data_IF_546121933272
#
_entry.id   IF_546121933272
#
_cell.length_a   1.000
_cell.length_b   1.000
_cell.length_c   1.000
_cell.angle_alpha   90.00
_cell.angle_beta   90.00
_cell.angle_gamma   90.00
#
_symmetry.space_group_name_H-M   'P 1'
#
loop_
_entity.id
_entity.type
_entity.pdbx_description
1 polymer ?
#
# COMPACT_ATOMS: atom_id res chain seq x y z
N UNK A 1 -23.22 -17.89 -3.68
CA UNK A 1 -22.00 -17.77 -3.28
C UNK A 1 -22.16 -17.31 -2.42
N UNK A 2 -21.05 -18.28 -1.32
CA UNK A 2 -20.70 -18.38 0.16
C UNK A 2 -19.99 -17.08 -0.30
N UNK A 3 -20.47 -15.84 1.08
CA UNK A 3 -19.39 -14.81 0.98
C UNK A 3 -18.07 -14.92 1.86
N UNK A 4 -17.66 -16.14 3.11
CA UNK A 4 -16.43 -16.39 3.60
C UNK A 4 -15.38 -16.84 2.48
N UNK A 5 -16.31 -17.15 1.31
CA UNK A 5 -15.15 -18.17 0.38
C UNK A 5 -14.40 -16.56 -0.43
N UNK A 6 -15.69 -16.10 -1.24
CA UNK A 6 -15.44 -14.96 -2.22
C UNK A 6 -14.83 -13.50 -1.50
N UNK A 7 -15.02 -12.87 -0.35
CA UNK A 7 -14.65 -11.93 0.18
C UNK A 7 -13.26 -11.89 0.34
N UNK A 8 -12.55 -12.89 1.40
CA UNK A 8 -10.63 -13.32 0.96
C UNK A 8 -10.28 -13.34 -0.11
N UNK A 9 -10.70 -14.35 -1.12
CA UNK A 9 -10.38 -14.24 -2.38
C UNK A 9 -10.02 -13.04 -3.00
N UNK A 10 -11.15 -12.38 -3.17
CA UNK A 10 -11.56 -11.37 -3.73
C UNK A 10 -10.40 -10.38 -3.45
N UNK A 11 -10.11 -10.01 -2.10
CA UNK A 11 -8.98 -9.54 -1.67
C UNK A 11 -7.69 -9.91 -1.92
N UNK A 12 -7.82 -11.29 -1.96
CA UNK A 12 -5.99 -11.67 -2.14
C UNK A 12 -5.92 -11.44 -3.77
N UNK A 13 -6.75 -11.70 -4.74
CA UNK A 13 -6.35 -11.31 -6.15
C UNK A 13 -6.20 -9.68 -6.22
N UNK A 14 -6.73 -8.56 -5.18
CA UNK A 14 -6.79 -7.42 -5.16
C UNK A 14 -5.28 -6.88 -4.77
N UNK A 15 -4.76 -7.27 -3.13
CA UNK A 15 -3.58 -7.00 -3.06
C UNK A 15 -2.37 -8.38 -4.10
N UNK A 16 -3.16 -8.93 -4.84
CA UNK A 16 -1.50 -9.47 -6.07
C UNK A 16 -1.81 -8.63 -7.18
N UNK A 17 -2.93 -7.64 -7.56
CA UNK A 17 -3.08 -6.83 -8.62
C UNK A 17 -2.33 -5.57 -8.35
N UNK A 18 -1.99 -5.31 -7.03
CA UNK A 18 -1.55 -4.31 -6.45
C UNK A 18 -0.10 -4.10 -7.08
N UNK A 19 0.16 -5.17 -6.08
CA UNK A 19 1.60 -5.84 -5.67
C UNK A 19 2.52 -6.01 -7.20
N UNK A 20 1.66 -6.88 -8.53
CA UNK A 20 2.65 -7.03 -9.43
C UNK A 20 2.32 -5.60 -10.29
N UNK A 21 1.46 -4.61 -10.13
CA UNK A 21 1.05 -3.13 -11.13
C UNK A 21 2.75 -2.41 -10.28
N UNK A 22 2.45 -2.10 -9.00
CA UNK A 22 3.70 -1.30 -8.67
C UNK A 22 4.89 -1.66 -8.70
N UNK A 23 5.29 -3.41 -8.92
CA UNK A 23 6.35 -4.17 -9.24
C UNK A 23 7.03 -3.96 -10.88
N UNK A 24 5.93 -3.71 -11.66
CA UNK A 24 5.85 -3.64 -12.98
C UNK A 24 6.54 -2.14 -13.54
N UNK A 25 6.18 -1.32 -12.83
CA UNK A 25 7.03 0.06 -13.06
C UNK A 25 8.57 0.31 -13.10
N UNK A 26 8.70 0.81 -13.94
CA UNK A 26 10.37 0.96 -14.31
C UNK A 26 11.04 2.48 -13.86
N UNK A 27 12.15 3.03 -13.37
CA UNK A 27 13.17 1.95 -12.73
C UNK A 27 12.65 1.04 -11.91
N UNK A 28 12.99 0.24 -11.73
CA UNK A 28 12.75 -1.04 -10.27
C UNK A 28 13.40 -0.42 -9.13
N UNK A 29 12.45 -0.28 -7.77
CA UNK A 29 13.55 0.48 -6.54
C UNK A 29 13.20 -1.18 -5.73
N UNK A 30 14.21 -1.13 -4.91
CA UNK A 30 14.15 -1.94 -3.78
C UNK A 30 12.67 -1.95 -3.23
N UNK A 31 12.07 -0.69 -2.88
CA UNK A 31 10.62 -0.93 -2.11
C UNK A 31 9.45 -1.34 -3.24
N UNK A 32 9.59 -1.47 -3.87
CA UNK A 32 8.82 -1.83 -5.17
C UNK A 32 8.75 -3.52 -4.87
N UNK A 33 10.15 -4.04 -4.84
CA UNK A 33 10.74 -5.41 -4.88
C UNK A 33 10.13 -6.31 -2.97
N UNK A 34 9.48 -5.15 -1.87
CA UNK A 34 9.36 -5.60 -0.85
C UNK A 34 8.02 -5.48 -0.77
N UNK A 35 7.47 -4.75 -1.27
CA UNK A 35 5.88 -4.18 -1.41
C UNK A 35 4.99 -5.21 -2.09
N UNK A 36 5.80 -5.95 -3.16
CA UNK A 36 5.21 -7.11 -3.82
C UNK A 36 5.44 -8.33 -2.76
N UNK A 37 6.55 -8.26 -2.26
CA UNK A 37 6.74 -9.51 -1.04
C UNK A 37 5.72 -9.48 -0.08
N UNK A 38 5.18 -8.14 0.17
CA UNK A 38 4.18 -7.84 1.07
C UNK A 38 2.78 -8.49 0.70
N UNK A 39 2.52 -8.18 -0.86
CA UNK A 39 1.29 -8.02 -1.27
C UNK A 39 1.20 -10.12 -1.92
N UNK A 40 2.37 -10.77 -1.98
CA UNK A 40 2.30 -11.95 -1.89
C UNK A 40 2.09 -12.75 -0.78
N UNK A 41 2.45 -12.35 0.34
CA UNK A 41 2.41 -12.66 1.53
C UNK A 41 0.96 -12.56 1.85
N UNK A 42 0.65 -10.73 1.77
CA UNK A 42 -1.19 -10.67 2.09
C UNK A 42 -1.99 -11.58 1.25
N UNK A 43 -1.88 -11.66 0.20
CA UNK A 43 -2.87 -12.55 -1.25
C UNK A 43 -2.50 -14.42 -0.15
N UNK A 44 -1.91 -14.65 -0.49
CA UNK A 44 -1.26 -15.87 0.32
C UNK A 44 -2.49 -16.01 1.64
N UNK A 45 -2.31 -15.42 2.27
CA UNK A 45 -2.86 -15.38 3.47
C UNK A 45 -4.81 -15.29 3.34
N UNK A 46 -4.89 -14.13 2.32
CA UNK A 46 -6.68 -14.31 2.32
C UNK A 46 -6.51 -15.54 1.40
N UNK A 47 -6.51 -16.24 0.04
CA UNK A 47 -6.84 -16.94 0.07
C UNK A 47 -6.62 -17.99 0.63
N UNK A 48 -5.65 -19.17 1.03
CA UNK A 48 -5.61 -19.95 1.93
C UNK A 48 -6.98 -19.60 3.33
N UNK A 49 -7.44 -18.51 3.57
CA UNK A 49 -8.56 -18.39 4.62
C UNK A 49 -9.71 -18.53 4.12
N UNK A 50 -10.23 -17.81 2.57
CA UNK A 50 -10.84 -18.07 1.75
C UNK A 50 -11.24 -19.29 1.06
N UNK A 51 -10.37 -20.06 1.08
CA UNK A 51 -10.65 -21.43 -0.10
C UNK A 51 -10.15 -22.55 0.99
N UNK A 52 -9.51 -22.62 2.10
CA UNK A 52 -9.75 -23.76 3.37
C UNK A 52 -11.02 -24.17 3.55
N UNK A 53 -11.88 -24.15 3.25
CA UNK A 53 -13.41 -24.68 3.29
C UNK A 53 -13.78 -25.48 2.19
N UNK A 54 -13.16 -25.08 1.13
CA UNK A 54 -13.23 -26.45 0.31
C UNK A 54 -11.86 -27.33 0.40
N UNK A 55 -11.21 -27.83 1.89
CA UNK A 55 -10.41 -28.61 1.78
C UNK A 55 -11.50 -30.04 2.12
N UNK A 56 -11.00 -31.51 2.02
CA UNK A 56 -12.01 -32.27 3.03
C UNK A 56 -11.55 -31.65 4.60
N UNK A 57 -12.24 -32.21 5.47
CA UNK A 57 -13.18 -32.16 6.82
C UNK A 57 -11.89 -32.36 7.58
N UNK A 58 -10.94 -33.47 7.11
CA UNK A 58 -9.99 -33.98 7.68
C UNK A 58 -8.60 -33.08 7.53
N UNK A 59 -8.83 -32.04 6.79
CA UNK A 59 -7.69 -31.40 6.26
C UNK A 59 -7.93 -29.76 6.58
N UNK A 60 -9.33 -29.25 6.88
CA UNK A 60 -9.13 -28.35 7.33
C UNK A 60 -8.93 -28.00 8.72
N UNK A 61 -8.33 -28.35 9.53
CA UNK A 61 -7.58 -28.20 10.42
C UNK A 61 -6.32 -27.67 10.38
N UNK A 62 -5.63 -28.73 9.19
CA UNK A 62 -4.24 -28.20 8.47
C UNK A 62 -4.24 -26.82 8.19
N UNK A 63 -5.28 -26.57 7.24
CA UNK A 63 -5.70 -25.16 6.06
C UNK A 63 -5.77 -24.16 6.69
N UNK A 64 -6.36 -24.39 8.18
CA UNK A 64 -6.47 -23.18 8.94
C UNK A 64 -4.83 -22.87 9.93
N UNK A 65 -4.46 -23.86 10.21
CA UNK A 65 -3.22 -23.65 10.82
C UNK A 65 -2.28 -23.05 10.05
N UNK A 66 -2.00 -23.55 8.43
CA UNK A 66 -1.13 -22.91 7.74
C UNK A 66 -1.57 -21.58 6.99
N UNK A 67 -2.84 -20.91 7.51
CA UNK A 67 -3.38 -19.58 7.17
C UNK A 67 -2.24 -18.43 7.82
N UNK A 68 -1.65 -18.89 9.44
CA UNK A 68 -0.96 -18.27 9.53
C UNK A 68 0.45 -17.68 9.72
N UNK A 69 0.94 -18.37 8.58
CA UNK A 69 2.02 -18.17 8.38
C UNK A 69 2.44 -17.12 7.14
N UNK A 70 1.47 -17.00 6.09
CA UNK A 70 1.69 -15.69 5.11
C UNK A 70 1.59 -14.47 5.91
N UNK A 71 0.45 -14.78 7.03
CA UNK A 71 0.49 -13.56 7.61
C UNK A 71 1.75 -13.19 8.80
N UNK A 72 2.05 -13.74 9.47
CA UNK A 72 3.30 -13.46 10.40
C UNK A 72 4.52 -12.89 9.25
N UNK A 73 5.11 -13.49 8.10
CA UNK A 73 6.02 -12.97 7.33
C UNK A 73 5.49 -11.85 6.74
N UNK A 74 4.45 -11.63 6.41
CA UNK A 74 3.66 -10.15 5.92
C UNK A 74 4.04 -9.26 6.56
N UNK A 75 3.83 -9.48 8.21
CA UNK A 75 3.63 -8.02 9.24
C UNK A 75 5.14 -7.97 9.43
N UNK A 76 6.07 -8.63 9.26
CA UNK A 76 7.55 -8.39 9.55
C UNK A 76 7.97 -8.10 7.60
N UNK A 77 7.59 -8.07 6.61
CA UNK A 77 7.96 -7.54 5.76
C UNK A 77 7.48 -6.06 5.43
N UNK A 78 6.53 -5.80 6.31
CA UNK A 78 6.01 -4.56 6.34
C UNK A 78 6.93 -3.78 7.38
N UNK A 79 7.55 -4.45 8.18
CA UNK A 79 8.68 -3.89 9.04
C UNK A 79 9.99 -3.61 8.05
N UNK A 80 10.44 -4.48 7.50
CA UNK A 80 11.53 -3.69 6.89
C UNK A 80 10.96 -3.30 5.65
N UNK A 81 9.98 -2.79 5.17
CA UNK A 81 9.37 -2.04 4.07
C UNK A 81 9.68 -0.65 4.52
N UNK A 82 8.75 -0.40 5.84
CA UNK A 82 9.07 1.12 7.13
C UNK A 82 10.16 1.05 6.99
N UNK A 83 11.07 0.62 7.27
CA UNK A 83 12.87 0.68 7.60
C UNK A 83 13.36 1.25 6.83
N UNK A 84 13.17 0.57 5.25
CA UNK A 84 13.96 1.13 4.40
C UNK A 84 13.14 2.58 3.62
N UNK A 85 11.97 3.00 4.12
CA UNK A 85 11.15 4.06 3.47
C UNK A 85 11.54 5.31 4.71
N UNK A 86 12.19 4.57 6.36
CA UNK A 86 13.08 5.38 7.07
C UNK A 86 14.26 6.23 6.41
N UNK A 87 15.22 5.54 6.22
CA UNK A 87 16.49 6.05 5.57
C UNK A 87 16.69 4.71 4.60
N UNK A 88 16.79 5.60 3.14
CA UNK A 88 17.19 4.83 1.98
C UNK A 88 19.13 4.72 1.73
N UNK A 89 19.39 3.23 2.48
CA UNK A 89 20.38 3.10 2.26
C UNK A 89 21.11 2.36 3.74
N UNK A 90 20.60 2.83 4.68
CA UNK A 90 21.20 1.69 5.95
C UNK A 90 20.74 0.51 5.62
N UNK A 91 21.27 -0.41 6.51
CA UNK A 91 21.34 -1.70 6.25
C UNK A 91 20.73 -2.15 7.47
N UNK A 92 19.91 -3.27 7.35
CA UNK A 92 18.30 -3.68 8.02
C UNK A 92 20.10 -4.53 9.84
N UNK A 93 19.45 -4.15 10.58
CA UNK A 93 20.21 -4.82 11.64
C UNK A 93 20.20 -6.44 11.73
N UNK A 94 21.67 -6.43 11.79
CA UNK A 94 21.42 -8.70 11.80
C UNK A 94 20.36 -9.41 12.47
N UNK A 95 20.87 -8.82 13.63
CA UNK A 95 19.36 -9.03 14.67
C UNK A 95 18.14 -9.14 14.67
N UNK A 96 17.91 -7.91 14.15
CA UNK A 96 16.40 -8.19 13.90
C UNK A 96 15.74 -8.85 12.21
N UNK A 97 16.81 -9.65 11.94
CA UNK A 97 16.73 -10.39 10.60
C UNK A 97 16.60 -12.05 11.37
N UNK A 98 17.59 -11.91 12.66
CA UNK A 98 17.89 -13.57 13.31
C UNK A 98 15.99 -13.49 13.53
N UNK A 99 15.75 -12.24 14.72
CA UNK A 99 14.75 -12.78 15.28
C UNK A 99 13.60 -12.72 14.84
N UNK A 100 13.59 -12.13 13.13
CA UNK A 100 12.21 -12.51 12.29
C UNK A 100 12.64 -13.84 11.75
N UNK A 101 13.59 -14.35 11.36
CA UNK A 101 14.06 -15.58 11.19
C UNK A 101 13.35 -17.04 12.38
N UNK A 102 13.92 -16.88 13.53
CA UNK A 102 13.85 -17.75 14.63
C UNK A 102 12.04 -17.46 14.97
N UNK A 103 11.26 -16.30 14.82
CA UNK A 103 9.96 -16.41 14.89
C UNK A 103 9.59 -17.34 13.99
N UNK A 104 9.59 -16.71 12.36
CA UNK A 104 9.33 -18.03 11.34
C UNK A 104 9.79 -19.45 11.55
N UNK A 105 10.94 -19.62 11.95
CA UNK A 105 10.83 -21.57 12.03
C UNK A 105 10.11 -21.70 12.73
N UNK A 106 9.69 -20.87 13.88
CA UNK A 106 9.21 -21.44 15.32
C UNK A 106 7.79 -21.53 14.57
N UNK A 107 6.86 -20.50 14.30
CA UNK A 107 5.47 -20.71 13.66
C UNK A 107 5.50 -21.58 12.20
N UNK A 108 6.35 -22.06 11.59
CA UNK A 108 6.09 -22.88 10.55
C UNK A 108 6.10 -23.77 10.89
N UNK A 109 7.42 -24.48 12.03
CA UNK A 109 6.95 -26.10 12.39
C UNK A 109 5.44 -26.20 13.44
N UNK A 110 5.22 -24.72 14.23
CA UNK A 110 3.85 -24.84 15.23
C UNK A 110 2.63 -25.01 13.91
N UNK A 111 2.48 -24.28 12.60
CA UNK A 111 1.80 -24.75 11.83
C UNK A 111 1.32 -26.02 11.17
N UNK A 112 2.66 -26.53 10.72
CA UNK A 112 3.24 -28.07 10.39
C UNK A 112 2.84 -28.77 10.74
N UNK A 113 2.73 -28.89 12.65
CA UNK A 113 2.46 -29.65 13.22
C UNK A 113 0.71 -29.82 13.69
N UNK A 114 0.32 -28.77 13.64
CA UNK A 114 -1.28 -28.00 13.27
C UNK A 114 -1.30 -27.81 15.34
N UNK A 115 -0.52 -26.96 15.52
CA UNK A 115 -0.56 -26.41 16.74
C UNK A 115 -0.47 -25.05 17.11
N UNK A 116 -0.83 -24.78 16.36
CA UNK A 116 -1.09 -23.15 16.27
C UNK A 116 -2.99 -22.95 16.91
N UNK A 117 -3.87 -23.55 16.32
CA UNK A 117 -5.27 -23.99 16.84
C UNK A 117 -5.79 -25.16 16.50
N UNK A 118 -6.81 -25.78 17.11
CA UNK A 118 -7.60 -26.83 17.45
C UNK A 118 -9.11 -26.28 16.73
N UNK A 119 -9.29 -26.78 15.75
CA UNK A 119 -10.65 -27.02 15.59
C UNK A 119 -11.67 -27.88 16.67
N UNK A 120 -13.00 -26.67 16.66
CA UNK A 120 -14.09 -27.59 17.42
C UNK A 120 -15.13 -27.99 16.44
N UNK A 121 -15.20 -26.75 15.63
CA UNK A 121 -16.23 -27.15 14.16
C UNK A 121 -15.63 -26.96 12.90
N UNK A 122 -15.33 -28.14 11.89
CA UNK A 122 -14.64 -28.00 10.83
C UNK A 122 -15.35 -27.26 9.65
N UNK A 123 -16.97 -26.86 10.00
CA UNK A 123 -17.60 -26.58 9.10
C UNK A 123 -17.83 -24.97 9.04
N UNK A 124 -17.98 -24.23 10.48
CA UNK A 124 -17.71 -23.08 10.91
C UNK A 124 -16.63 -22.28 11.23
N UNK A 125 -15.37 -23.54 11.11
CA UNK A 125 -14.46 -23.13 11.45
C UNK A 125 -14.00 -22.37 13.10
N UNK A 126 -14.92 -23.06 13.75
CA UNK A 126 -14.67 -22.11 15.51
C UNK A 126 -13.50 -23.14 16.12
N UNK A 127 -12.68 -22.75 16.62
CA UNK A 127 -11.46 -23.27 17.26
C UNK A 127 -11.26 -22.77 18.61
N UNK A 128 -10.40 -23.46 19.31
CA UNK A 128 -10.06 -23.08 20.68
C UNK A 128 -8.42 -22.31 20.82
N UNK A 129 -8.92 -21.44 21.85
CA UNK A 129 -7.13 -20.32 21.50
C UNK A 129 -6.38 -21.81 22.25
N UNK A 130 -5.25 -21.64 21.41
CA UNK A 130 -3.48 -21.73 22.24
C UNK A 130 -3.01 -21.06 22.31
N UNK A 131 -2.07 -21.06 23.04
CA UNK A 131 -0.86 -20.21 23.30
C UNK A 131 0.11 -19.70 22.13
N UNK A 132 0.35 -21.13 21.22
CA UNK A 132 0.41 -20.73 20.13
C UNK A 132 0.01 -19.67 19.02
N UNK A 133 -1.10 -19.42 18.89
CA UNK A 133 -2.29 -18.14 18.65
C UNK A 133 -2.21 -17.12 19.48
N UNK A 134 -1.96 -16.89 20.59
CA UNK A 134 -1.89 -15.42 21.09
C UNK A 134 -0.21 -15.20 20.94
N UNK A 135 0.45 -16.10 20.64
CA UNK A 135 2.37 -15.42 20.33
C UNK A 135 2.23 -15.06 18.88
N UNK A 136 1.52 -15.77 18.21
CA UNK A 136 1.55 -15.32 17.18
C UNK A 136 0.97 -13.84 16.30
N UNK A 137 -0.32 -13.42 17.41
CA UNK A 137 -1.29 -12.32 17.39
C UNK A 137 0.00 -11.58 17.88
N UNK A 138 0.49 -11.83 18.80
CA UNK A 138 1.54 -10.35 19.56
C UNK A 138 2.70 -10.19 18.56
N UNK A 139 3.15 -11.37 17.95
CA UNK A 139 4.30 -10.98 17.11
C UNK A 139 3.82 -10.02 16.11
N UNK A 140 2.75 -10.51 15.31
CA UNK A 140 2.47 -9.93 13.99
C UNK A 140 1.69 -8.50 14.62
N UNK A 141 1.10 -8.22 15.71
CA UNK A 141 0.85 -6.95 16.32
C UNK A 141 1.96 -6.44 16.55
N UNK A 142 2.79 -6.67 17.42
CA UNK A 142 4.44 -6.00 17.42
C UNK A 142 5.26 -5.40 16.17
N UNK A 143 4.98 -6.35 15.19
CA UNK A 143 5.54 -5.73 13.64
C UNK A 143 4.66 -4.62 13.18
N UNK A 144 3.60 -4.84 13.24
CA UNK A 144 3.09 -3.47 12.85
C UNK A 144 3.29 -2.31 13.49
N UNK A 145 3.17 -2.60 15.19
CA UNK A 145 3.09 -1.41 15.82
C UNK A 145 4.44 -0.72 15.68
N UNK A 146 5.47 -1.87 15.39
CA UNK A 146 6.92 -1.08 15.18
C UNK A 146 7.07 -0.35 13.76
N UNK A 147 6.21 -0.54 12.76
CA UNK A 147 6.48 -0.26 11.37
C UNK A 147 6.14 1.24 11.53
N UNK A 148 4.84 0.89 12.79
CA UNK A 148 3.74 2.55 12.73
C UNK A 148 4.79 3.35 13.15
N UNK A 149 5.12 3.07 14.21
CA UNK A 149 6.07 3.84 15.16
C UNK A 149 6.98 4.75 13.88
N UNK A 150 7.87 3.67 13.44
CA UNK A 150 9.20 4.28 12.67
C UNK A 150 8.28 5.33 11.59
N UNK A 151 7.39 4.97 10.81
CA UNK A 151 6.32 6.05 10.09
C UNK A 151 5.98 7.20 11.24
N UNK A 152 5.46 6.98 12.17
CA UNK A 152 5.37 8.14 12.86
C UNK A 152 6.46 9.09 13.75
N UNK A 153 7.73 8.77 13.58
CA UNK A 153 8.67 9.54 13.31
C UNK A 153 9.15 10.20 12.82
N UNK A 154 9.22 9.62 11.64
CA UNK A 154 9.88 10.12 10.56
C UNK A 154 8.89 11.27 9.69
N UNK A 155 7.02 11.13 9.80
CA UNK A 155 6.67 12.01 9.47
C UNK A 155 6.65 13.36 9.52
N UNK A 156 6.99 13.67 10.93
CA UNK A 156 7.34 15.05 11.94
C UNK A 156 8.53 15.47 11.03
N UNK A 157 9.57 15.07 10.39
CA UNK A 157 10.84 15.13 9.83
C UNK A 157 11.01 15.47 8.59
N UNK A 158 10.21 14.81 8.14
CA UNK A 158 9.97 14.83 6.58
C UNK A 158 8.76 16.19 5.82
N UNK A 159 9.25 16.61 4.92
CA UNK A 159 7.92 17.38 4.23
C UNK A 159 7.94 16.82 2.68
N UNK A 160 6.78 17.56 1.98
CA UNK A 160 6.65 17.25 0.96
C UNK A 160 5.83 15.81 0.67
N UNK A 161 6.60 15.57 -0.82
CA UNK A 161 6.03 14.14 -1.16
C UNK A 161 5.84 13.04 0.28
N UNK A 162 7.20 12.65 0.87
CA UNK A 162 7.54 12.14 1.57
C UNK A 162 7.02 11.98 2.63
N UNK A 163 6.80 13.05 3.55
CA UNK A 163 5.51 13.17 4.41
C UNK A 163 4.06 12.93 4.06
N UNK A 164 4.00 12.60 2.74
CA UNK A 164 2.56 12.52 2.23
C UNK A 164 2.42 11.13 2.31
N UNK A 165 3.65 10.84 1.99
CA UNK A 165 3.75 8.92 1.26
C UNK A 165 4.11 8.11 2.56
N UNK A 166 4.94 8.58 3.72
CA UNK A 166 4.54 8.13 5.21
C UNK A 166 2.94 8.33 5.60
N UNK A 167 2.66 9.12 5.71
CA UNK A 167 0.95 9.34 5.54
C UNK A 167 0.30 8.41 5.44
N UNK A 168 0.20 8.23 4.47
CA UNK A 168 -0.54 6.99 3.74
C UNK A 168 0.03 5.50 4.35
N UNK A 169 1.15 5.16 4.30
CA UNK A 169 1.58 4.01 5.14
C UNK A 169 1.01 3.89 6.67
N UNK A 170 0.85 5.07 7.16
CA UNK A 170 0.47 5.00 8.30
C UNK A 170 -0.90 5.04 8.63
N UNK A 171 -1.46 5.44 7.56
CA UNK A 171 -3.01 5.30 7.43
C UNK A 171 -3.75 4.04 7.25
N UNK A 172 -3.01 3.60 6.13
CA UNK A 172 -3.24 2.21 5.69
C UNK A 172 -2.62 1.17 7.17
N UNK A 173 -1.81 1.37 7.60
CA UNK A 173 -1.75 0.50 9.37
C UNK A 173 -3.30 1.23 10.24
N UNK A 174 -3.09 2.09 10.39
CA UNK A 174 -3.75 2.89 11.60
C UNK A 174 -5.63 2.41 11.40
N UNK A 175 -5.70 1.97 10.07
CA UNK A 175 -7.07 1.75 9.71
C UNK A 175 -7.25 -0.15 10.25
N UNK A 176 -5.84 -0.73 9.21
CA UNK A 176 -6.16 -2.31 8.84
C UNK A 176 -5.87 -3.03 10.27
N UNK A 177 -5.42 -2.21 11.36
CA UNK A 177 -4.85 -3.22 12.44
C UNK A 177 -5.82 -3.07 13.05
N UNK A 178 -6.44 -2.50 13.64
CA UNK A 178 -7.75 -2.93 14.36
C UNK A 178 -9.11 -3.42 13.67
N UNK A 179 -9.39 -3.21 12.99
CA UNK A 179 -10.48 -3.96 11.96
C UNK A 179 -9.97 -5.58 11.64
N UNK A 180 -8.67 -5.68 11.53
CA UNK A 180 -7.77 -7.04 11.57
C UNK A 180 -8.21 -7.87 12.92
N UNK A 181 -8.02 -7.33 13.89
CA UNK A 181 -7.78 -7.61 15.24
C UNK A 181 -9.15 -8.13 15.64
N UNK A 182 -10.33 -7.04 15.35
CA UNK A 182 -11.37 -7.46 16.02
C UNK A 182 -11.76 -8.32 15.41
N UNK A 183 -11.84 -9.11 13.78
CA UNK A 183 -12.11 -9.85 13.06
C UNK A 183 -11.93 -11.13 13.48
N UNK A 184 -9.99 -10.94 13.64
CA UNK A 184 -9.64 -12.26 14.07
C UNK A 184 -8.92 -12.90 15.50
N UNK A 185 -8.72 -11.50 16.44
CA UNK A 185 -8.68 -11.76 17.56
C UNK A 185 -9.93 -11.65 19.03
N UNK A 186 -10.35 -10.02 19.00
CA UNK A 186 -11.59 -9.87 19.85
C UNK A 186 -12.75 -10.27 19.62
N UNK A 187 -13.44 -10.82 18.28
CA UNK A 187 -14.62 -11.02 18.08
C UNK A 187 -14.54 -12.79 18.13
N UNK A 188 -13.68 -13.68 17.91
CA UNK A 188 -13.67 -15.53 17.80
C UNK A 188 -13.68 -15.14 19.90
N UNK A 189 -13.37 -14.12 20.32
CA UNK A 189 -12.68 -14.58 21.83
C UNK A 189 -14.50 -14.30 22.66
N UNK A 190 -15.10 -13.60 22.04
CA UNK A 190 -16.80 -13.45 22.06
C UNK A 190 -17.30 -14.66 21.46
N UNK A 191 -16.90 -15.60 21.02
CA UNK A 191 -17.53 -17.15 20.38
C UNK A 191 -18.01 -16.52 18.39
N UNK A 192 -17.78 -14.96 17.85
CA UNK A 192 -17.84 -14.98 16.82
C UNK A 192 -16.88 -15.12 15.72
N UNK A 193 -17.21 -15.93 14.71
CA UNK A 193 -15.83 -16.20 13.65
C UNK A 193 -16.32 -15.63 12.61
N UNK A 194 -16.16 -14.41 12.56
CA UNK A 194 -16.26 -13.63 11.45
C UNK A 194 -15.02 -12.89 10.53
N UNK A 195 -14.05 -13.93 10.49
CA UNK A 195 -12.41 -14.04 9.69
C UNK A 195 -11.84 -13.08 8.88
N UNK A 196 -13.37 -13.99 7.80
CA UNK A 196 -13.18 -13.30 6.30
C UNK A 196 -13.34 -11.95 6.51
N UNK A 197 -14.03 -10.93 7.25
CA UNK A 197 -14.68 -9.81 7.14
C UNK A 197 -12.97 -8.97 7.31
N UNK A 198 -11.97 -9.62 7.73
CA UNK A 198 -10.53 -8.80 7.99
C UNK A 198 -9.84 -8.16 6.72
N UNK A 199 -10.19 -9.18 5.90
CA UNK A 199 -10.08 -8.64 4.44
C UNK A 199 -10.24 -7.42 3.71
N UNK A 200 -11.48 -6.51 4.40
CA UNK A 200 -11.94 -5.67 4.30
C UNK A 200 -10.73 -4.46 4.75
N UNK A 201 -10.66 -4.54 5.78
CA UNK A 201 -9.26 -3.76 6.30
C UNK A 201 -8.08 -3.85 5.60
N UNK A 202 -7.64 -5.12 5.42
CA UNK A 202 -6.26 -5.25 4.44
C UNK A 202 -6.44 -5.03 3.30
N UNK A 203 -8.02 -4.66 2.47
CA UNK A 203 -7.67 -4.07 0.89
C UNK A 203 -7.85 -2.67 1.69
N UNK A 204 -7.92 -1.81 2.29
CA UNK A 204 -7.77 -0.93 2.77
C UNK A 204 -6.17 -0.08 2.56
N UNK A 205 -5.50 -1.44 3.39
CA UNK A 205 -4.29 -1.37 3.78
C UNK A 205 -3.65 -1.12 2.40
N UNK A 206 -4.19 -2.12 1.08
CA UNK A 206 -3.09 -2.05 0.24
C UNK A 206 -3.35 -0.97 -0.97
N UNK A 207 -4.78 -0.37 -0.67
CA UNK A 207 -4.79 0.87 -1.34
C UNK A 207 -3.62 2.11 -1.39
N UNK A 208 -3.79 2.11 -0.13
CA UNK A 208 -3.07 3.37 0.99
C UNK A 208 -1.22 3.45 0.54
N UNK A 209 -1.17 1.58 0.78
CA UNK A 209 0.42 1.57 0.43
C UNK A 209 0.72 1.34 -1.04
N UNK A 210 -0.24 1.37 -1.94
CA UNK A 210 0.25 1.37 -2.90
C UNK A 210 0.30 2.63 -3.86
N UNK A 211 -0.82 3.76 -3.10
CA UNK A 211 -0.51 5.10 -3.84
C UNK A 211 0.77 5.41 -2.33
N UNK A 212 1.49 5.08 -1.53
CA UNK A 212 1.90 5.41 -0.90
C UNK A 212 3.47 5.53 -1.79
N UNK A 213 3.57 3.99 -1.79
CA UNK A 213 4.81 3.40 -2.85
C UNK A 213 4.58 3.84 -4.53
N UNK A 214 3.86 4.18 -5.24
CA UNK A 214 3.98 4.58 -6.82
C UNK A 214 4.04 6.37 -6.65
N UNK A 215 3.90 6.90 -5.99
CA UNK A 215 4.22 8.01 -6.04
C UNK A 215 5.67 8.72 -6.56
N UNK A 216 6.03 8.72 -7.72
CA UNK A 216 6.99 9.53 -8.06
C UNK A 216 6.11 11.23 -8.05
N UNK A 217 6.60 12.19 -8.26
CA UNK A 217 6.42 13.51 -7.97
C UNK A 217 5.06 14.22 -8.56
N UNK A 218 3.73 14.13 -7.50
CA UNK A 218 2.36 14.33 -7.78
C UNK A 218 2.34 15.51 -8.97
N UNK A 219 3.33 16.68 -8.73
CA UNK A 219 3.29 17.65 -9.68
C UNK A 219 3.84 17.40 -11.36
N UNK A 220 4.90 16.16 -11.31
CA UNK A 220 5.76 15.78 -12.69
C UNK A 220 4.47 15.02 -13.09
N UNK A 221 3.37 13.92 -12.67
CA UNK A 221 2.37 13.36 -12.99
C UNK A 221 1.17 14.58 -13.46
N UNK A 222 1.23 15.73 -12.71
CA UNK A 222 0.13 16.56 -12.84
C UNK A 222 0.57 17.23 -14.51
N UNK A 223 1.92 17.83 -14.41
CA UNK A 223 2.18 18.18 -15.58
C UNK A 223 2.42 17.28 -17.11
N UNK A 224 2.72 16.08 -16.70
CA UNK A 224 2.85 15.25 -17.66
C UNK A 224 1.05 14.70 -18.62
N UNK A 225 0.43 14.50 -17.33
CA UNK A 225 -1.00 14.72 -18.08
C UNK A 225 -1.23 15.61 -18.62
N UNK A 226 -1.02 17.10 -18.39
CA UNK A 226 -1.64 17.71 -18.95
C UNK A 226 -0.56 17.96 -20.20
N UNK A 227 0.61 17.86 -20.42
CA UNK A 227 1.44 17.70 -21.55
C UNK A 227 1.13 16.40 -22.67
N UNK A 228 -0.09 15.53 -22.34
CA UNK A 228 -0.45 14.88 -22.85
C UNK A 228 0.33 13.65 -22.84
N UNK A 229 0.86 12.88 -22.04
CA UNK A 229 2.42 12.03 -21.92
C UNK A 229 1.59 11.15 -21.28
N UNK A 230 1.08 9.74 -22.08
CA UNK A 230 0.78 8.59 -21.56
C UNK A 230 1.15 8.13 -20.03
N UNK A 231 0.23 8.28 -19.47
CA UNK A 231 0.20 8.19 -17.51
C UNK A 231 -0.31 7.06 -17.44
N UNK A 232 -0.30 6.00 -16.61
CA UNK A 232 -0.87 4.96 -16.27
C UNK A 232 -2.24 5.23 -15.50
N UNK A 233 -3.31 4.47 -15.53
CA UNK A 233 -4.68 5.13 -15.06
C UNK A 233 -4.57 4.98 -13.54
N UNK A 234 -3.99 4.27 -12.41
CA UNK A 234 -3.43 4.33 -11.52
C UNK A 234 -3.47 5.27 -10.45
N UNK A 235 -2.35 6.07 -11.58
CA UNK A 235 -1.21 6.73 -10.79
C UNK A 235 -1.67 8.50 -11.31
N UNK A 236 -2.70 8.27 -11.94
CA UNK A 236 -3.68 9.42 -12.41
C UNK A 236 -5.01 9.87 -11.52
N UNK A 237 -5.41 8.31 -10.73
CA UNK A 237 -6.43 8.07 -10.28
C UNK A 237 -5.92 8.79 -8.33
N UNK A 238 -4.71 8.29 -8.36
CA UNK A 238 -4.07 8.34 -7.16
C UNK A 238 -3.49 10.54 -6.72
N UNK A 239 -3.28 10.58 -7.87
CA UNK A 239 -2.86 12.14 -7.78
C UNK A 239 -3.53 12.65 -7.37
N UNK A 240 -5.20 13.23 -7.75
CA UNK A 240 -6.01 14.00 -6.71
C UNK A 240 -6.31 14.12 -5.24
N UNK A 241 -6.53 12.13 -4.69
CA UNK A 241 -6.30 12.21 -3.08
C UNK A 241 -4.93 12.62 -2.82
N UNK A 242 -3.83 12.19 -3.25
CA UNK A 242 -1.98 13.10 -2.54
C UNK A 242 -2.42 14.50 -2.85
N UNK A 243 -2.23 14.89 -4.04
CA UNK A 243 -2.35 16.65 -4.03
C UNK A 243 -3.22 17.13 -2.84
N UNK A 244 -4.78 16.49 -2.52
CA UNK A 244 -5.38 17.22 -1.56
C UNK A 244 -4.81 17.20 0.15
N UNK A 245 -3.97 15.69 0.23
CA UNK A 245 -3.39 15.31 1.28
C UNK A 245 -2.33 16.31 1.62
N UNK A 246 -1.17 16.76 0.23
CA UNK A 246 -0.25 17.46 0.63
C UNK A 246 -0.13 18.82 0.72
N UNK A 247 -1.50 19.36 0.26
CA UNK A 247 -2.01 21.04 0.78
C UNK A 247 -2.65 21.34 1.93
N UNK A 248 -2.87 19.67 2.74
CA UNK A 248 -2.94 19.85 4.14
C UNK A 248 -2.30 19.41 5.19
N UNK A 249 -0.81 18.83 5.06
CA UNK A 249 -0.08 17.90 5.75
C UNK A 249 0.96 18.91 5.64
N UNK A 250 1.03 19.81 3.91
CA UNK A 250 2.24 20.48 3.59
C UNK A 250 2.13 22.12 3.13
N UNK A 251 1.49 22.86 3.23
CA UNK A 251 0.60 23.84 2.55
C UNK A 251 1.91 24.44 1.86
N UNK A 252 2.95 24.82 2.49
CA UNK A 252 3.80 26.00 2.15
C UNK A 252 4.83 24.92 0.86
N UNK A 253 4.98 23.77 1.34
CA UNK A 253 5.50 23.25 0.10
C UNK A 253 4.71 23.00 -0.91
N UNK A 254 3.38 23.00 -0.80
CA UNK A 254 2.39 23.12 -1.99
C UNK A 254 2.51 23.65 -2.86
N UNK A 255 2.20 24.89 -2.15
CA UNK A 255 2.44 26.27 -2.58
C UNK A 255 3.80 26.30 -3.75
N UNK A 256 5.14 26.16 -3.16
CA UNK A 256 5.95 26.24 -3.86
C UNK A 256 6.31 25.50 -5.02
N UNK A 257 5.98 24.20 -4.91
CA UNK A 257 5.52 23.25 -6.23
C UNK A 257 4.67 24.02 -6.96
N UNK A 258 3.40 24.20 -6.41
CA UNK A 258 2.65 24.73 -7.56
C UNK A 258 2.93 25.66 -8.16
N UNK A 259 3.87 27.08 -7.86
CA UNK A 259 4.26 27.83 -7.76
C UNK A 259 4.81 27.53 -9.37
N UNK A 260 5.93 27.12 -8.83
CA UNK A 260 6.91 26.33 -9.91
C UNK A 260 6.39 25.42 -11.07
N UNK A 261 5.63 24.74 -10.65
CA UNK A 261 4.75 24.00 -12.29
C UNK A 261 4.16 25.28 -13.09
N UNK A 262 3.52 26.09 -12.42
CA UNK A 262 2.78 27.36 -12.82
C UNK A 262 3.80 28.25 -13.69
N UNK A 263 5.01 28.37 -13.20
CA UNK A 263 6.45 29.09 -13.47
C UNK A 263 6.80 28.78 -14.90
N UNK A 264 7.16 27.52 -14.85
CA UNK A 264 7.19 26.47 -16.29
C UNK A 264 6.17 26.39 -17.28
N UNK A 265 4.99 26.53 -16.90
CA UNK A 265 4.32 26.46 -17.90
C UNK A 265 4.32 28.21 -18.44
N UNK A 266 4.62 28.76 -17.82
CA UNK A 266 4.39 30.44 -18.26
C UNK A 266 5.51 30.59 -18.96
N UNK A 267 7.01 30.39 -18.61
CA UNK A 267 8.15 29.96 -19.42
C UNK A 267 7.76 29.05 -20.79
N UNK A 268 7.13 28.10 -20.90
CA UNK A 268 6.86 27.16 -22.01
C UNK A 268 5.92 28.31 -22.95
N UNK A 269 4.66 29.13 -22.86
CA UNK A 269 3.95 30.28 -23.09
C UNK A 269 5.11 31.09 -23.76
N UNK A 270 5.96 31.90 -22.83
CA UNK A 270 6.92 32.69 -23.38
C UNK A 270 7.68 32.26 -24.82
N UNK A 271 8.67 31.74 -24.90
CA UNK A 271 9.33 30.68 -25.44
C UNK A 271 8.36 30.26 -26.73
N UNK A 272 7.01 29.87 -26.87
CA UNK A 272 6.10 29.64 -27.57
C UNK A 272 5.75 30.76 -28.33
N UNK A 273 5.43 31.53 -27.59
CA UNK A 273 5.37 33.44 -28.27
C UNK A 273 6.21 33.80 -28.70
N UNK A 274 7.59 34.04 -28.34
CA UNK A 274 8.49 34.72 -29.01
C UNK A 274 8.90 33.61 -30.40
N UNK A 275 8.75 32.35 -30.58
CA UNK A 275 8.85 31.77 -31.27
C UNK A 275 7.56 32.11 -32.78
N UNK A 276 6.82 32.27 -32.06
CA UNK A 276 5.84 32.33 -33.10
C UNK A 276 5.88 33.91 -33.79
N UNK A 277 5.93 34.92 -32.67
CA UNK A 277 6.25 36.13 -33.51
C UNK A 277 7.98 36.26 -33.93
N UNK A 278 8.55 35.46 -34.04
CA UNK A 278 9.71 35.32 -34.91
C UNK A 278 9.81 35.18 -36.24
N UNK A 279 9.09 33.37 -36.28
CA UNK A 279 9.16 32.51 -37.35
C UNK A 279 8.58 32.68 -38.34
N UNK A 280 7.41 32.89 -37.92
CA UNK A 280 6.16 32.79 -38.94
C UNK A 280 5.41 33.89 -39.48
N UNK A 281 6.30 35.65 -40.06
CA UNK A 281 5.55 36.69 -40.11
C UNK A 281 4.66 37.39 -39.29
N UNK A 282 3.88 38.54 -40.00
CA UNK A 282 3.19 39.30 -39.13
C UNK A 282 1.90 38.29 -39.08
N UNK A 283 1.89 37.31 -37.62
CA UNK A 283 1.49 36.69 -36.91
C UNK A 283 0.38 37.70 -35.82
N UNK A 284 -0.64 37.98 -36.28
CA UNK A 284 -1.56 39.03 -35.16
C UNK A 284 -1.37 38.39 -34.03
N UNK A 285 -1.53 39.43 -32.40
CA UNK A 285 -1.43 38.80 -31.61
C UNK A 285 -2.54 38.41 -31.04
N UNK A 286 -3.49 38.15 -31.65
CA UNK A 286 -4.87 37.89 -31.05
C UNK A 286 -4.26 36.25 -32.06
N UNK A 287 -4.19 35.94 -32.98
CA UNK A 287 -4.13 34.47 -33.49
C UNK A 287 -3.40 34.14 -32.41
N UNK A 288 -1.99 34.40 -32.54
CA UNK A 288 -0.87 33.44 -31.94
C UNK A 288 -1.91 33.58 -30.35
N UNK A 289 -2.33 34.12 -29.81
CA UNK A 289 -3.00 34.12 -28.43
C UNK A 289 -4.15 33.32 -28.49
N UNK A 290 -4.75 32.91 -29.46
CA UNK A 290 -5.65 31.57 -29.85
C UNK A 290 -4.78 30.55 -29.73
N UNK A 291 -4.07 30.10 -30.57
CA UNK A 291 -2.92 29.29 -30.61
C UNK A 291 -2.45 29.13 -29.21
N UNK A 292 -1.95 29.93 -28.22
CA UNK A 292 -1.32 29.35 -27.18
C UNK A 292 -3.00 28.96 -26.66
N UNK A 293 -4.20 29.56 -26.41
CA UNK A 293 -5.19 29.11 -25.84
C UNK A 293 -5.33 27.97 -26.36
N UNK A 294 -5.35 27.19 -27.30
CA UNK A 294 -5.64 25.67 -28.12
C UNK A 294 -4.76 25.06 -27.14
N UNK A 295 -3.33 25.54 -27.20
CA UNK A 295 -2.25 24.66 -26.58
C UNK A 295 -2.52 24.35 -25.55
N UNK A 296 -2.47 25.31 -24.65
CA UNK A 296 -2.35 25.83 -23.29
C UNK A 296 -3.30 25.95 -22.07
N UNK A 297 -4.63 26.73 -22.70
CA UNK A 297 -6.19 26.64 -22.37
C UNK A 297 -6.57 25.28 -20.85
N UNK A 298 -5.93 23.93 -21.38
CA UNK A 298 -6.25 23.19 -20.79
C UNK A 298 -5.64 23.21 -19.17
N UNK A 299 -4.64 24.06 -19.12
CA UNK A 299 -3.59 24.16 -17.81
C UNK A 299 -3.84 25.31 -16.76
N UNK A 300 -5.27 25.74 -17.59
CA UNK A 300 -5.49 26.91 -16.74
C UNK A 300 -6.70 26.92 -16.04
N UNK A 301 -7.06 25.20 -15.99
CA UNK A 301 -8.61 24.69 -15.46
C UNK A 301 -7.85 24.21 -14.04
#
# INVERSE_FOLDING_TARGET
>A
MNLNHFIPVLAGFFHLFFGIYVFSLKPRQKLQTLFLFLNLCMALWLCIQGLRGLFPLEYRNFGLNITFLPMSVGTFILYLLCKKMENVGQKIPVWILILGIVGFSYFTWASFSQRMVVLENPDTFVFDFSLNYHLIIYFSTFWVLSSAWIILKRIRLKRGDDRVRLFFVLLGSIVGLPITLMFIYFLPFLGIYKAYLSSLGLSVCSVCWAVAILHYDAFEIKADLIQGRKISFINRVASKPFLKLMRKLDPMRFVQKSSKAKEEITRQILIQDFHLAENTGEISVDERAKILSRRFGKYFK
#
